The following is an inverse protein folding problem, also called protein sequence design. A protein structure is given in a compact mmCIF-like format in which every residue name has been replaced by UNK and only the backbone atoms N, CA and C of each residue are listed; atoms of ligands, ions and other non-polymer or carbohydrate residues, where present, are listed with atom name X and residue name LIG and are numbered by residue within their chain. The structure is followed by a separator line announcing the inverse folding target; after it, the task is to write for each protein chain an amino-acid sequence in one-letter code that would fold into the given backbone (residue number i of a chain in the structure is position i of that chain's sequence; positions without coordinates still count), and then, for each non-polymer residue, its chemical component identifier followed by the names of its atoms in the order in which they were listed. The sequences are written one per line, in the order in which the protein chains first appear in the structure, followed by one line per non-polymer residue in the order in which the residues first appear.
data_IF_326825431526
#
_entry.id   IF_326825431526
#
_cell.length_a   1.000
_cell.length_b   1.000
_cell.length_c   1.000
_cell.angle_alpha   90.00
_cell.angle_beta   90.00
_cell.angle_gamma   90.00
#
_symmetry.space_group_name_H-M   'P 1'
#
loop_
_entity.id
_entity.type
_entity.pdbx_description
1 polymer ?
#
# COMPACT_ATOMS: atom_id res chain seq x y z
N UNK A 1 13.11 -3.16 5.10
CA UNK A 1 14.30 -4.39 4.50
C UNK A 1 14.91 -4.17 3.35
N UNK A 2 16.02 -4.55 2.81
CA UNK A 2 16.51 -4.10 1.86
C UNK A 2 15.74 -4.67 1.01
N UNK A 3 15.59 -4.10 -0.15
CA UNK A 3 15.22 -5.00 -1.56
C UNK A 3 16.34 -6.06 -2.68
N UNK A 4 17.17 -5.41 -2.51
CA UNK A 4 18.44 -5.77 -2.69
C UNK A 4 19.50 -6.90 -1.89
N UNK A 5 19.72 -7.58 -1.88
CA UNK A 5 21.35 -8.46 -1.32
C UNK A 5 22.06 -7.98 -1.83
N UNK A 6 23.13 -7.88 -1.25
CA UNK A 6 24.80 -8.03 -1.66
C UNK A 6 25.09 -8.84 -2.57
N UNK A 7 24.81 -10.12 -2.54
CA UNK A 7 24.91 -11.37 -2.92
C UNK A 7 24.17 -11.25 -4.52
N UNK A 8 23.61 -10.72 -4.77
CA UNK A 8 22.24 -10.02 -6.01
C UNK A 8 22.94 -9.20 -6.71
N UNK A 9 23.59 -8.18 -6.47
CA UNK A 9 24.31 -6.91 -7.17
C UNK A 9 24.60 -6.98 -8.71
N UNK A 10 26.15 -7.97 -8.61
CA UNK A 10 26.33 -8.23 -9.87
C UNK A 10 24.81 -8.96 -11.01
N UNK A 11 24.18 -9.76 -10.43
CA UNK A 11 23.40 -9.90 -11.02
C UNK A 11 22.70 -9.21 -11.86
N UNK A 12 22.14 -7.89 -11.17
CA UNK A 12 21.41 -6.21 -11.32
C UNK A 12 22.18 -5.44 -11.81
N UNK A 13 23.61 -5.71 -12.31
CA UNK A 13 24.15 -5.34 -12.88
C UNK A 13 24.83 -3.62 -12.17
N UNK A 14 25.02 -3.81 -11.00
CA UNK A 14 25.26 -2.72 -9.99
C UNK A 14 27.30 -3.07 -9.92
N UNK A 15 27.76 -2.45 -9.75
CA UNK A 15 29.29 -2.48 -9.62
C UNK A 15 29.45 -2.83 -8.12
N UNK A 16 30.81 -3.33 -7.74
CA UNK A 16 31.38 -4.50 -6.89
C UNK A 16 31.25 -3.19 -5.80
N UNK A 17 31.30 -1.98 -5.93
CA UNK A 17 31.60 -1.31 -4.93
C UNK A 17 30.23 -0.33 -4.79
N UNK A 18 29.12 -1.03 -4.78
CA UNK A 18 27.89 -0.56 -4.23
C UNK A 18 27.89 -0.96 -3.12
N UNK A 19 27.65 0.59 -1.82
CA UNK A 19 27.31 -0.08 -0.66
C UNK A 19 25.75 -0.51 -0.19
N UNK A 20 25.83 -0.90 0.93
CA UNK A 20 24.22 -1.23 1.46
C UNK A 20 23.58 0.27 1.94
N UNK A 21 24.15 1.51 1.86
CA UNK A 21 23.55 2.00 2.34
C UNK A 21 22.66 3.03 0.96
N UNK A 22 23.58 2.64 -0.33
CA UNK A 22 22.81 3.06 -1.60
C UNK A 22 21.06 2.09 -2.01
N UNK A 23 21.18 0.95 -1.04
CA UNK A 23 20.42 0.20 -1.41
C UNK A 23 19.30 0.49 -0.47
N UNK A 24 19.56 1.26 0.59
CA UNK A 24 18.72 1.52 1.85
C UNK A 24 17.91 2.79 1.43
N UNK A 25 18.67 3.96 1.07
CA UNK A 25 17.92 5.28 0.31
C UNK A 25 17.28 4.58 -0.97
N UNK A 26 17.80 4.17 -1.50
CA UNK A 26 16.52 3.31 -2.76
C UNK A 26 15.33 2.62 -2.63
N UNK A 27 15.56 1.52 -1.38
CA UNK A 27 14.50 1.07 -0.83
C UNK A 27 13.76 2.17 -0.34
N UNK A 28 14.18 3.01 0.72
CA UNK A 28 13.07 4.22 0.88
C UNK A 28 12.45 5.20 -0.30
N UNK A 29 13.00 5.52 -1.04
CA UNK A 29 12.67 6.10 -2.39
C UNK A 29 11.26 5.37 -3.38
N UNK A 30 11.62 4.25 -3.23
CA UNK A 30 10.40 2.99 -3.69
C UNK A 30 9.35 2.80 -3.26
N UNK A 31 9.65 3.05 -1.45
CA UNK A 31 8.36 2.85 -0.48
C UNK A 31 7.83 4.01 -0.54
N UNK A 32 7.93 5.55 -0.55
CA UNK A 32 7.81 6.33 -0.84
C UNK A 32 6.94 6.71 -1.93
N UNK A 33 7.25 5.96 -3.17
CA UNK A 33 6.59 6.23 -4.44
C UNK A 33 5.30 5.40 -4.63
N UNK A 34 5.50 4.00 -4.21
CA UNK A 34 4.83 3.24 -4.26
C UNK A 34 3.57 3.75 -2.92
N UNK A 35 4.04 4.72 -1.76
CA UNK A 35 2.94 4.94 -0.65
C UNK A 35 2.83 3.84 0.34
N UNK A 36 3.79 3.29 0.11
CA UNK A 36 3.76 2.08 1.25
C UNK A 36 5.15 1.90 2.07
N UNK A 37 4.88 1.82 3.66
CA UNK A 37 6.13 2.14 4.75
C UNK A 37 7.20 0.39 4.18
N UNK A 38 6.33 -0.68 3.52
CA UNK A 38 7.41 -1.16 2.83
C UNK A 38 6.63 -2.17 1.53
N UNK A 39 7.06 -2.99 0.81
CA UNK A 39 6.76 -3.92 -0.15
C UNK A 39 6.93 -5.32 0.48
N UNK A 40 7.02 -5.82 1.45
CA UNK A 40 7.15 -7.14 1.90
C UNK A 40 6.04 -7.47 2.58
N UNK A 41 5.58 -8.27 3.07
CA UNK A 41 4.34 -8.13 4.13
C UNK A 41 4.42 -7.69 5.23
N UNK A 42 3.72 -7.07 5.48
CA UNK A 42 3.52 -6.52 6.93
C UNK A 42 2.31 -6.17 7.56
N UNK A 43 1.32 -6.33 8.88
CA UNK A 43 0.38 -5.67 8.81
C UNK A 43 -0.12 -4.26 9.05
N UNK A 44 -1.34 -3.68 8.32
CA UNK A 44 -1.52 -2.89 8.24
C UNK A 44 -3.43 -2.64 9.03
N UNK A 45 -3.49 -1.53 9.75
CA UNK A 45 -4.79 -0.96 10.40
C UNK A 45 -5.32 0.05 9.77
N UNK A 46 -6.38 -0.25 9.22
CA UNK A 46 -7.20 0.72 8.37
C UNK A 46 -8.72 0.81 8.95
N UNK A 47 -9.40 2.10 8.85
CA UNK A 47 -10.51 2.63 9.53
C UNK A 47 -11.49 3.09 7.76
N UNK A 48 -11.98 2.33 7.52
CA UNK A 48 -12.88 2.86 6.62
C UNK A 48 -14.33 2.62 6.83
N UNK A 49 -15.19 3.34 5.81
CA UNK A 49 -16.51 3.68 5.89
C UNK A 49 -17.57 2.63 4.80
N UNK A 50 -18.44 2.10 5.07
CA UNK A 50 -18.81 1.28 4.27
C UNK A 50 -20.20 2.25 3.61
N UNK A 51 -20.18 2.33 2.65
CA UNK A 51 -21.30 2.88 1.44
C UNK A 51 -22.52 2.28 2.03
N UNK A 52 -23.24 3.50 2.20
CA UNK A 52 -24.80 3.14 2.13
C UNK A 52 -25.74 2.00 1.30
N UNK A 53 -26.53 0.39 1.88
CA UNK A 53 -26.52 -0.07 1.03
C UNK A 53 -25.63 -1.25 0.82
N UNK A 54 -24.46 -1.23 0.77
CA UNK A 54 -23.05 -1.85 0.32
C UNK A 54 -22.62 -2.45 1.98
N UNK A 55 -22.32 -4.15 1.85
CA UNK A 55 -21.46 -4.60 2.91
C UNK A 55 -19.98 -4.80 2.68
N UNK A 56 -20.07 -4.08 1.76
CA UNK A 56 -18.08 -4.33 1.02
C UNK A 56 -17.36 -3.50 0.71
N UNK A 57 -15.75 -3.44 1.42
CA UNK A 57 -15.04 -2.39 1.66
C UNK A 57 -13.78 -2.74 0.51
N UNK A 58 -13.40 -1.91 0.10
CA UNK A 58 -11.94 -2.02 -0.56
C UNK A 58 -10.37 -1.72 0.66
N UNK A 59 -9.86 -2.60 0.61
CA UNK A 59 -8.89 -2.09 0.97
C UNK A 59 -7.59 -1.32 0.58
N UNK A 60 -7.02 -0.99 1.30
CA UNK A 60 -5.50 0.13 0.43
C UNK A 60 -5.07 -0.82 -0.38
N UNK A 61 -3.74 -1.85 0.98
CA UNK A 61 -2.84 -2.34 0.40
C UNK A 61 -2.38 -3.92 0.37
N UNK A 62 -2.26 -4.33 -1.10
CA UNK A 62 -2.25 -5.21 -1.91
C UNK A 62 -1.46 -5.77 -2.17
N UNK A 63 -0.76 -7.22 -3.13
CA UNK A 63 -2.20 -7.92 -2.44
C UNK A 63 -2.20 -8.04 -0.89
N UNK A 64 -3.19 -8.99 -0.68
CA UNK A 64 -3.63 -9.90 0.67
C UNK A 64 -2.67 -10.99 1.06
N UNK A 65 -1.94 -10.90 1.36
CA UNK A 65 -0.69 -12.37 1.92
C UNK A 65 -0.72 -12.83 3.24
N UNK A 66 -0.63 -13.83 3.97
CA UNK A 66 -0.59 -13.68 5.33
C UNK A 66 0.93 -13.60 5.64
N UNK A 67 0.75 -13.41 7.29
CA UNK A 67 2.48 -13.25 7.52
C UNK A 67 2.95 -14.36 8.73
N UNK A 68 3.66 -15.18 8.02
CA UNK A 68 4.71 -15.96 9.17
C UNK A 68 3.93 -17.62 8.71
N UNK A 69 2.97 -17.66 9.82
CA UNK A 69 2.55 -19.35 9.88
C UNK A 69 0.74 -19.02 9.81
N UNK A 70 0.41 -17.82 9.83
CA UNK A 70 -0.77 -17.15 9.40
C UNK A 70 -1.51 -18.24 8.24
N UNK A 71 -2.74 -18.77 8.37
CA UNK A 71 -3.70 -18.95 7.50
C UNK A 71 -4.52 -17.94 6.77
N UNK A 72 -4.88 -16.91 7.59
CA UNK A 72 -5.41 -16.08 6.58
C UNK A 72 -4.61 -14.35 6.83
N UNK A 73 -4.90 -13.81 6.12
CA UNK A 73 -4.11 -12.24 5.57
C UNK A 73 -5.57 -11.58 6.65
N UNK A 74 -6.44 -11.56 6.77
CA UNK A 74 -7.26 -10.97 7.89
C UNK A 74 -7.21 -11.49 8.92
N UNK A 75 -6.30 -10.26 10.51
CA UNK A 75 -6.06 -10.41 11.66
C UNK A 75 -7.31 -10.35 12.50
N UNK A 76 -7.53 -8.99 12.40
CA UNK A 76 -9.16 -8.67 13.57
C UNK A 76 -9.98 -8.09 12.53
N UNK A 77 -10.96 -7.48 12.64
CA UNK A 77 -12.21 -6.63 11.90
C UNK A 77 -13.19 -6.60 13.23
N UNK A 78 -13.58 -5.19 13.24
CA UNK A 78 -14.15 -4.89 13.88
C UNK A 78 -15.48 -3.30 13.38
N UNK A 79 -16.80 -3.88 13.81
CA UNK A 79 -17.41 -3.24 13.05
C UNK A 79 -18.10 -2.03 14.00
N UNK A 80 -19.09 -1.28 13.74
CA UNK A 80 -19.65 -0.30 14.48
C UNK A 80 -20.61 0.67 13.71
N UNK A 81 -21.34 1.08 14.12
CA UNK A 81 -22.48 2.25 13.72
C UNK A 81 -21.82 4.02 14.08
N UNK A 82 -21.79 4.66 13.23
CA UNK A 82 -21.37 5.88 13.61
C UNK A 82 -22.30 6.62 12.86
N UNK A 83 -22.15 8.11 13.03
CA UNK A 83 -23.05 8.83 12.49
C UNK A 83 -23.28 8.85 10.78
N UNK A 84 -24.56 8.83 10.36
CA UNK A 84 -24.43 8.73 8.70
C UNK A 84 -23.74 10.03 8.52
N UNK A 85 -23.50 10.22 7.17
CA UNK A 85 -22.77 11.55 6.00
C UNK A 85 -24.57 11.71 5.92
N UNK A 86 -24.42 13.30 5.69
CA UNK A 86 -25.82 13.77 5.18
C UNK A 86 -25.91 12.95 3.44
N UNK A 87 -27.00 12.63 3.66
CA UNK A 87 -27.38 11.88 2.07
C UNK A 87 -27.40 10.05 2.16
N UNK A 88 -26.69 9.75 3.75
CA UNK A 88 -26.83 8.24 4.10
C UNK A 88 -27.52 7.55 4.81
N UNK A 89 -28.74 8.62 5.50
CA UNK A 89 -29.88 8.54 6.17
C UNK A 89 -30.45 7.36 5.74
N UNK A 90 -30.60 6.22 6.43
CA UNK A 90 -31.94 5.63 6.27
C UNK A 90 -33.05 5.79 5.87
N UNK A 91 -33.93 5.85 5.09
CA UNK A 91 -35.51 6.46 4.74
C UNK A 91 -36.43 5.46 6.03
N UNK A 92 -36.16 5.06 6.70
CA UNK A 92 -36.66 4.52 8.11
C UNK A 92 -36.43 5.44 9.38
N UNK A 93 -37.74 6.42 9.96
CA UNK A 93 -37.20 7.03 11.03
C UNK A 93 -37.29 6.45 12.43
N UNK A 94 -37.88 5.57 12.34
CA UNK A 94 -37.46 4.52 13.51
C UNK A 94 -35.93 4.47 13.73
N UNK A 95 -35.41 3.76 12.69
CA UNK A 95 -33.94 3.02 12.68
C UNK A 95 -33.31 4.82 12.96
N UNK A 96 -33.51 5.80 12.14
CA UNK A 96 -33.07 7.28 12.37
C UNK A 96 -33.35 7.63 13.64
N UNK A 97 -34.07 7.12 15.13
CA UNK A 97 -33.81 7.84 16.44
C UNK A 97 -33.27 6.85 17.00
N UNK A 98 -33.52 5.67 16.62
CA UNK A 98 -32.47 4.02 17.25
C UNK A 98 -31.33 4.43 17.52
N UNK A 99 -30.64 4.92 16.07
CA UNK A 99 -28.97 5.45 15.91
C UNK A 99 -29.09 6.94 15.98
N UNK A 100 -30.00 7.55 16.54
CA UNK A 100 -29.34 9.25 17.50
C UNK A 100 -29.31 8.77 18.87
N UNK A 101 -29.57 7.58 19.64
CA UNK A 101 -29.50 7.64 20.80
C UNK A 101 -28.19 6.95 21.42
N UNK A 102 -27.99 5.89 20.23
CA UNK A 102 -26.90 4.99 20.66
C UNK A 102 -25.57 5.20 19.45
N UNK A 103 -25.59 6.42 19.46
CA UNK A 103 -24.30 6.77 18.55
C UNK A 103 -23.43 7.81 19.28
N UNK A 104 -22.42 7.80 19.01
CA UNK A 104 -21.00 6.70 18.19
C UNK A 104 -21.45 5.25 18.95
N UNK A 105 -21.92 4.19 18.19
CA UNK A 105 -22.01 3.32 18.69
C UNK A 105 -20.26 2.56 19.07
N UNK A 106 -20.80 1.28 19.96
CA UNK A 106 -19.00 0.79 20.46
C UNK A 106 -18.91 -0.12 19.13
N UNK A 107 -17.47 -0.60 19.00
CA UNK A 107 -16.38 -1.09 18.40
C UNK A 107 -17.21 -2.38 19.01
N UNK A 108 -17.50 -3.11 17.62
CA UNK A 108 -18.16 -4.92 17.92
C UNK A 108 -17.20 -5.81 16.96
N UNK A 109 -15.93 -6.77 17.59
CA UNK A 109 -15.43 -7.53 17.36
C UNK A 109 -16.39 -8.59 16.01
N UNK A 110 -16.28 -8.52 14.72
CA UNK A 110 -16.31 -9.29 13.96
C UNK A 110 -15.49 -11.04 13.46
N UNK A 111 -15.72 -12.23 13.62
CA UNK A 111 -15.01 -13.37 13.16
C UNK A 111 -14.44 -13.15 11.92
N UNK A 112 -12.91 -12.50 11.87
CA UNK A 112 -12.88 -12.98 10.24
C UNK A 112 -12.74 -14.58 9.50
N UNK A 113 -12.72 -15.59 9.83
CA UNK A 113 -13.31 -16.10 9.58
C UNK A 113 -14.66 -16.20 8.74
N UNK A 114 -15.51 -15.24 9.22
CA UNK A 114 -17.29 -15.06 8.95
C UNK A 114 -17.13 -14.21 7.18
N UNK A 115 -16.01 -13.70 7.53
CA UNK A 115 -15.81 -12.97 6.24
C UNK A 115 -15.32 -13.06 5.17
N UNK A 116 -16.04 -12.92 3.30
CA UNK A 116 -15.35 -13.24 2.45
C UNK A 116 -14.32 -12.35 2.06
N UNK A 117 -13.53 -12.62 1.51
CA UNK A 117 -12.59 -11.45 0.99
C UNK A 117 -11.61 -11.98 -0.36
N UNK A 118 -11.19 -10.75 -1.00
CA UNK A 118 -10.88 -11.54 -2.67
C UNK A 118 -9.28 -11.06 -1.85
N UNK A 119 -8.11 -11.63 -2.01
CA UNK A 119 -6.64 -11.06 -2.23
C UNK A 119 -6.30 -10.35 -2.96
N UNK A 120 -6.68 -10.36 -4.36
CA UNK A 120 -6.21 -9.33 -5.60
C UNK A 120 -6.64 -8.28 -5.70
N UNK A 121 -7.96 -8.19 -5.34
CA UNK A 121 -9.23 -6.70 -5.73
C UNK A 121 -8.85 -6.58 -3.70
N UNK A 122 -8.59 -6.93 -3.07
CA UNK A 122 -8.98 -6.35 -1.28
C UNK A 122 -10.04 -6.13 -1.05
N UNK A 123 -10.73 -6.51 -1.80
CA UNK A 123 -12.48 -6.77 -1.62
C UNK A 123 -12.71 -7.37 -0.41
N UNK A 124 -13.54 -7.03 0.59
CA UNK A 124 -14.01 -7.99 1.72
C UNK A 124 -15.49 -7.30 1.76
N UNK A 125 -15.88 -8.42 1.77
CA UNK A 125 -17.68 -8.46 1.92
C UNK A 125 -18.20 -9.03 4.12
N UNK A 126 -18.74 -7.87 4.70
CA UNK A 126 -18.67 -8.57 5.93
C UNK A 126 -20.35 -8.83 5.79
N UNK A 127 -20.71 -9.91 6.91
CA UNK A 127 -21.92 -10.38 7.37
C UNK A 127 -22.68 -9.42 8.28
N UNK A 128 -23.82 -9.32 8.10
CA UNK A 128 -24.43 -8.19 8.71
C UNK A 128 -24.27 -8.64 10.26
N UNK A 129 -24.80 -7.86 11.53
CA UNK A 129 -24.88 -8.03 12.55
C UNK A 129 -26.42 -8.91 13.34
N UNK A 130 -25.76 -9.12 14.46
CA UNK A 130 -26.70 -10.12 14.99
C UNK A 130 -28.07 -9.70 15.23
N UNK A 131 -27.89 -8.38 15.04
CA UNK A 131 -29.97 -7.79 15.01
C UNK A 131 -30.06 -7.36 13.23
N UNK A 132 -29.30 -7.60 12.15
CA UNK A 132 -29.52 -7.36 11.00
C UNK A 132 -29.52 -6.30 10.44
N UNK A 133 -28.32 -5.51 10.98
CA UNK A 133 -28.62 -3.84 10.66
C UNK A 133 -26.77 -3.91 10.09
N UNK A 134 -26.60 -3.17 8.90
CA UNK A 134 -25.40 -3.18 8.36
C UNK A 134 -24.58 -2.23 9.61
N UNK A 135 -23.32 -2.62 9.50
CA UNK A 135 -22.35 -1.50 9.64
C UNK A 135 -21.91 -0.53 9.23
N UNK A 136 -21.78 0.50 8.89
CA UNK A 136 -21.64 1.76 8.39
C UNK A 136 -19.71 2.25 8.91
N UNK A 137 -18.98 1.69 9.50
CA UNK A 137 -17.61 1.58 9.72
C UNK A 137 -17.22 0.42 10.24
N UNK A 138 -16.35 0.19 9.55
CA UNK A 138 -14.97 -0.79 10.30
C UNK A 138 -13.66 -0.65 10.19
N UNK A 139 -13.02 -1.11 11.13
CA UNK A 139 -11.57 -1.12 11.55
C UNK A 139 -11.44 -2.66 11.04
N UNK A 140 -10.35 -2.83 10.25
CA UNK A 140 -9.54 -4.02 9.39
C UNK A 140 -8.20 -3.71 9.78
N UNK A 141 -7.88 -4.88 10.66
CA UNK A 141 -6.06 -5.45 10.69
C UNK A 141 -5.94 -6.50 9.92
N UNK A 142 -5.27 -6.33 9.14
CA UNK A 142 -4.46 -7.29 8.05
C UNK A 142 -3.22 -7.01 7.44
N UNK A 143 -2.80 -8.14 6.86
CA UNK A 143 -1.46 -8.55 6.49
C UNK A 143 -1.36 -8.45 4.77
N UNK A 144 -0.50 -7.26 4.29
CA UNK A 144 -0.54 -6.99 2.44
C UNK A 144 0.91 -7.25 2.30
N UNK A 145 1.31 -7.36 1.14
CA UNK A 145 2.98 -7.47 0.86
C UNK A 145 3.06 -8.26 -0.29
N UNK A 146 4.53 -8.52 -0.60
CA UNK A 146 4.89 -9.72 -1.45
C UNK A 146 5.83 -10.37 -0.81
N UNK A 147 5.20 -11.83 -0.45
CA UNK A 147 6.07 -13.05 0.18
C UNK A 147 7.79 -13.16 -0.59
N UNK A 148 7.96 -12.52 -1.53
CA UNK A 148 9.29 -12.68 -2.07
C UNK A 148 9.45 -11.17 -2.97
N UNK A 149 9.96 -10.11 -2.72
CA UNK A 149 10.40 -9.43 -3.43
C UNK A 149 10.82 -9.98 -4.82
N UNK A 150 9.78 -8.95 -6.08
CA UNK A 150 9.68 -9.46 -7.45
C UNK A 150 11.02 -8.87 -8.22
N UNK A 151 11.51 -9.40 -9.33
CA UNK A 151 12.48 -9.03 -10.61
C UNK A 151 12.46 -7.76 -11.00
N UNK A 152 11.26 -7.58 -10.82
CA UNK A 152 11.02 -6.17 -11.28
C UNK A 152 11.29 -5.03 -10.72
N UNK A 153 11.02 -5.40 -8.84
CA UNK A 153 11.39 -4.31 -7.81
C UNK A 153 12.86 -4.31 -7.97
N UNK A 154 13.27 -5.55 -8.10
CA UNK A 154 14.93 -5.77 -7.54
C UNK A 154 16.02 -4.61 -8.87
N UNK A 155 15.30 -4.73 -10.30
CA UNK A 155 15.52 -3.83 -11.02
C UNK A 155 15.24 -2.67 -10.83
N UNK A 156 13.94 -2.05 -10.20
CA UNK A 156 13.85 -0.50 -10.34
C UNK A 156 14.97 -0.45 -9.09
N UNK A 157 15.33 -1.09 -7.75
CA UNK A 157 16.33 -0.73 -7.47
C UNK A 157 17.73 -0.42 -7.78
N UNK A 158 17.95 -1.46 -8.44
CA UNK A 158 19.31 -1.13 -9.05
C UNK A 158 19.57 -0.60 -10.30
N UNK A 159 18.44 0.33 -11.20
CA UNK A 159 18.18 1.35 -12.26
C UNK A 159 18.47 2.61 -11.23
N UNK A 160 17.50 2.84 -10.14
CA UNK A 160 17.62 3.92 -9.18
C UNK A 160 19.11 4.31 -8.73
N UNK A 161 19.73 3.30 -8.22
CA UNK A 161 21.07 3.33 -8.11
C UNK A 161 22.00 3.84 -8.83
N UNK A 162 21.95 3.52 -10.15
CA UNK A 162 22.90 3.65 -11.43
C UNK A 162 22.31 4.94 -11.63
N UNK A 163 21.20 5.80 -11.80
CA UNK A 163 20.75 6.66 -12.25
C UNK A 163 21.59 7.42 -11.04
N UNK A 164 21.76 7.71 -9.58
CA UNK A 164 22.02 8.43 -8.90
C UNK A 164 23.50 8.14 -8.82
N UNK A 165 24.53 7.43 -9.19
CA UNK A 165 25.71 7.41 -9.31
C UNK A 165 26.23 8.13 -10.69
N UNK A 166 25.58 7.99 -11.46
CA UNK A 166 25.73 8.63 -12.79
C UNK A 166 25.34 10.38 -13.07
N UNK A 167 24.68 10.66 -11.96
CA UNK A 167 23.93 12.05 -11.50
C UNK A 167 25.30 13.17 -11.45
N UNK A 168 25.81 13.67 -11.49
CA UNK A 168 27.01 14.66 -11.59
C UNK A 168 26.75 15.10 -10.13
N UNK A 169 27.64 14.88 -9.52
CA UNK A 169 27.69 15.96 -7.68
C UNK A 169 27.00 17.16 -7.43
N UNK A 170 27.29 18.20 -8.85
CA UNK A 170 26.99 19.42 -8.66
C UNK A 170 25.76 19.62 -9.50
N UNK A 171 24.81 18.81 -9.19
CA UNK A 171 23.65 19.23 -10.28
C UNK A 171 23.51 20.37 -11.57
N UNK A 172 24.59 20.19 -12.40
CA UNK A 172 24.96 20.88 -13.57
C UNK A 172 23.91 20.05 -14.50
N UNK A 173 22.97 20.71 -15.06
CA UNK A 173 22.13 20.17 -16.35
C UNK A 173 22.87 20.26 -17.53
N UNK A 174 23.91 20.72 -17.67
CA UNK A 174 24.71 21.19 -18.77
C UNK A 174 26.21 21.68 -18.78
N UNK A 175 27.07 20.46 -19.03
CA UNK A 175 28.42 20.99 -19.22
C UNK A 175 28.86 20.81 -20.42
N UNK A 176 30.00 22.05 -20.48
CA UNK A 176 30.58 22.13 -22.02
C UNK A 176 32.32 22.26 -21.62
N UNK A 177 32.79 21.50 -22.24
CA UNK A 177 33.95 21.00 -22.24
C UNK A 177 34.59 20.92 -23.74
N UNK A 178 35.38 22.39 -23.53
CA UNK A 178 35.79 22.85 -25.19
C UNK A 178 34.74 22.54 -26.43
N UNK A 179 34.85 21.54 -27.25
CA UNK A 179 33.87 21.45 -28.71
C UNK A 179 32.59 20.23 -27.99
N UNK A 180 32.97 19.94 -26.76
CA UNK A 180 31.74 18.22 -26.24
C UNK A 180 30.73 19.41 -25.65
N UNK A 181 29.43 19.22 -26.12
CA UNK A 181 28.08 19.55 -24.77
C UNK A 181 28.33 18.33 -24.30
N UNK A 182 27.59 18.08 -23.06
CA UNK A 182 27.19 17.18 -22.73
C UNK A 182 25.60 17.86 -21.89
N UNK A 183 24.81 17.27 -22.36
CA UNK A 183 23.50 17.79 -21.42
C UNK A 183 22.78 16.64 -20.84
N UNK A 184 22.97 16.65 -19.04
CA UNK A 184 22.13 15.99 -18.46
C UNK A 184 20.73 15.65 -18.61
N UNK A 185 20.25 14.73 -18.68
CA UNK A 185 18.63 15.08 -18.22
C UNK A 185 18.29 15.40 -17.03
N UNK A 186 17.67 15.98 -16.62
CA UNK A 186 17.10 16.17 -14.99
C UNK A 186 16.03 15.20 -14.88
N UNK A 187 15.76 14.13 -15.14
CA UNK A 187 15.46 13.05 -14.99
C UNK A 187 14.78 13.08 -13.37
N UNK A 188 14.10 12.73 -12.56
CA UNK A 188 14.22 12.09 -11.60
C UNK A 188 14.64 10.77 -11.17
N UNK A 189 15.31 10.52 -10.24
CA UNK A 189 15.79 9.04 -9.46
C UNK A 189 15.03 8.34 -10.61
N UNK A 190 14.04 8.15 -10.09
CA UNK A 190 12.84 7.23 -10.57
C UNK A 190 12.23 7.93 -12.27
N UNK A 191 12.62 6.96 -12.96
CA UNK A 191 12.68 7.55 -14.58
C UNK A 191 11.14 7.20 -14.82
N UNK A 192 11.03 6.89 -15.94
CA UNK A 192 9.69 6.62 -16.50
C UNK A 192 9.80 5.11 -16.73
N UNK A 193 10.94 4.40 -17.39
CA UNK A 193 10.91 3.17 -17.19
C UNK A 193 10.61 2.30 -15.63
N UNK A 194 11.48 2.71 -14.51
CA UNK A 194 11.14 2.61 -13.52
C UNK A 194 10.14 2.75 -12.58
N UNK A 195 9.16 4.24 -13.12
CA UNK A 195 7.52 4.33 -13.07
C UNK A 195 6.46 2.95 -13.25
N UNK A 196 6.71 2.47 -14.82
CA UNK A 196 6.01 1.62 -15.12
C UNK A 196 6.25 0.18 -14.56
N UNK A 197 7.59 -0.17 -14.24
CA UNK A 197 7.98 -1.25 -13.50
C UNK A 197 7.52 -1.21 -11.92
N UNK A 198 7.27 -0.16 -11.08
CA UNK A 198 6.53 -0.15 -9.84
C UNK A 198 5.10 0.40 -9.83
N UNK A 199 4.71 0.77 -10.81
CA UNK A 199 3.10 1.06 -11.17
C UNK A 199 1.80 0.27 -10.60
N UNK A 200 2.14 -1.22 -10.67
CA UNK A 200 1.59 -2.47 -10.31
C UNK A 200 1.47 -2.17 -8.64
N UNK A 201 2.46 -1.63 -8.07
CA UNK A 201 2.81 -1.79 -6.85
C UNK A 201 2.39 -0.47 -5.92
N UNK A 202 2.44 0.77 -6.34
CA UNK A 202 1.04 1.66 -5.96
C UNK A 202 0.02 1.83 -5.33
N UNK A 203 -0.03 2.09 -3.83
CA UNK A 203 -0.97 1.70 -3.10
C UNK A 203 -2.07 2.91 -3.62
N UNK A 204 -3.31 2.55 -3.99
CA UNK A 204 -4.57 3.12 -4.34
C UNK A 204 -5.13 3.46 -2.73
N UNK A 205 -4.88 4.29 -2.53
CA UNK A 205 -5.88 5.00 -1.53
C UNK A 205 -7.52 4.97 -1.59
N UNK A 206 -8.10 4.39 -1.21
CA UNK A 206 -9.73 4.00 -1.69
C UNK A 206 -10.35 4.26 -0.13
N UNK A 207 -9.99 6.19 0.16
CA UNK A 207 -10.67 6.23 1.03
C UNK A 207 -11.44 7.73 0.59
#
# INVERSE_FOLDING_TARGET
MAYLQPADYQNYGLPAGTTADWITATTALINSYCRRPDLNVIQYTERLRITSGSQTVLLSYLPLAPLGTATTPIVSIEGRYTRPRRGELPNDPLLEIALAFSLPGQWTAIDPNSVDFDPNTGELTLSWNVLGLPYNEVAVTYTAGLATIADDVKMACAQIVRNAQSTPALNASKTKIDTMQMEYFSSSLVDETVQAWLRTYVAERLG
#
